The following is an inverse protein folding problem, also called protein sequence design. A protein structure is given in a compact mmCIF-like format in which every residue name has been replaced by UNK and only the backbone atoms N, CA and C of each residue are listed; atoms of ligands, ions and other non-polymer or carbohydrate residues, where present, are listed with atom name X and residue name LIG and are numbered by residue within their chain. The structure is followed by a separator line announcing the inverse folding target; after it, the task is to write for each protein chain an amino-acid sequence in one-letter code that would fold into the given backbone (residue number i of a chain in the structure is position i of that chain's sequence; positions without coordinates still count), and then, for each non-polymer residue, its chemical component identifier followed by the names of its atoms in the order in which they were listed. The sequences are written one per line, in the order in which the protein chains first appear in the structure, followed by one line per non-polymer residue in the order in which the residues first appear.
data_IF_486808069561
#
_entry.id   IF_486808069561
#
_cell.length_a   1.000
_cell.length_b   1.000
_cell.length_c   1.000
_cell.angle_alpha   90.00
_cell.angle_beta   90.00
_cell.angle_gamma   90.00
#
_symmetry.space_group_name_H-M   'P 1'
#
loop_
_entity.id
_entity.type
_entity.pdbx_description
1 polymer ?
#
# COMPACT_ATOMS: atom_id res chain seq x y z
N UNK A 1 50.17 13.12 -3.45
CA UNK A 1 49.13 13.00 -2.35
C UNK A 1 47.82 12.23 -3.31
N UNK A 2 47.26 11.58 -2.61
CA UNK A 2 46.86 10.29 -3.27
C UNK A 2 45.39 10.70 -2.06
N UNK A 3 44.22 10.44 -2.67
CA UNK A 3 42.70 11.08 -2.48
C UNK A 3 42.33 9.41 -2.73
N UNK A 4 41.90 8.89 -1.44
CA UNK A 4 41.16 7.30 -1.51
C UNK A 4 39.80 8.19 -1.20
N UNK A 5 39.12 8.07 -2.37
CA UNK A 5 37.71 8.08 -2.72
C UNK A 5 36.85 6.57 -1.53
N UNK A 6 36.34 6.92 -0.52
CA UNK A 6 35.74 6.23 0.25
C UNK A 6 34.19 5.89 -0.76
N UNK A 7 34.11 4.98 -1.43
CA UNK A 7 32.54 4.75 -1.37
C UNK A 7 31.55 4.34 -0.55
N UNK A 8 30.71 4.93 -0.38
CA UNK A 8 29.42 5.11 0.63
C UNK A 8 28.93 4.00 -0.18
N UNK A 9 28.73 2.84 0.29
CA UNK A 9 27.61 2.12 0.24
C UNK A 9 26.43 1.87 0.65
N UNK A 10 25.36 2.47 0.28
CA UNK A 10 24.02 2.71 0.84
C UNK A 10 23.41 1.16 0.40
N UNK A 11 23.56 0.40 1.86
CA UNK A 11 22.48 -0.44 1.98
C UNK A 11 20.88 -0.18 1.76
N UNK A 12 20.62 -0.86 0.25
CA UNK A 12 18.98 -0.49 0.21
C UNK A 12 18.13 -1.57 1.90
N UNK A 13 17.82 -0.98 2.18
CA UNK A 13 16.51 -1.43 3.21
C UNK A 13 15.91 -2.98 2.08
N UNK A 14 16.48 -3.97 2.99
CA UNK A 14 15.64 -5.40 2.54
C UNK A 14 14.40 -4.99 3.35
N UNK A 15 13.82 -5.02 2.19
CA UNK A 15 12.32 -5.57 3.25
C UNK A 15 12.04 -6.57 3.11
N UNK A 16 12.45 -6.96 4.27
CA UNK A 16 12.02 -8.49 5.42
C UNK A 16 10.99 -8.29 6.09
N UNK A 17 9.86 -7.45 5.57
CA UNK A 17 8.31 -7.49 5.96
C UNK A 17 7.23 -8.62 5.36
N UNK A 18 6.28 -8.99 6.36
CA UNK A 18 5.05 -9.20 5.79
C UNK A 18 4.63 -9.13 4.59
N UNK A 19 4.49 -10.38 3.44
CA UNK A 19 4.10 -10.15 1.76
C UNK A 19 1.96 -9.85 1.95
N UNK A 20 1.76 -9.46 1.49
CA UNK A 20 -0.18 -9.49 0.93
C UNK A 20 0.14 -9.55 -0.40
N UNK A 21 -1.37 -10.16 -0.44
CA UNK A 21 -1.77 -10.89 -1.56
C UNK A 21 -2.94 -10.32 -1.92
N UNK A 22 -3.73 -9.49 -3.37
CA UNK A 22 -4.69 -9.29 -3.44
C UNK A 22 -5.68 -10.07 -4.47
N UNK A 23 -6.60 -9.72 -4.23
CA UNK A 23 -7.75 -10.62 -5.28
C UNK A 23 -7.58 -11.08 -6.65
N UNK A 24 -6.80 -9.98 -7.35
CA UNK A 24 -5.60 -10.11 -8.61
C UNK A 24 -4.82 -10.65 -8.49
N UNK A 25 -3.45 -11.47 -7.35
CA UNK A 25 -3.23 -11.66 -7.41
C UNK A 25 -1.60 -10.92 -7.21
N UNK A 26 -1.61 -9.81 -6.60
CA UNK A 26 -0.47 -8.74 -6.66
C UNK A 26 -0.20 -8.57 -5.33
N UNK A 27 0.90 -9.13 -5.75
CA UNK A 27 1.95 -9.25 -4.14
C UNK A 27 2.12 -7.76 -3.20
N UNK A 28 2.11 -7.27 -2.09
CA UNK A 28 2.60 -6.04 -1.03
C UNK A 28 3.74 -6.53 -0.35
N UNK A 29 4.22 -5.40 -0.54
CA UNK A 29 5.14 -5.36 1.00
C UNK A 29 4.34 -4.37 2.24
N UNK A 30 4.13 -5.08 3.37
CA UNK A 30 4.04 -4.89 4.67
C UNK A 30 4.49 -3.87 5.24
N UNK A 31 4.48 -2.48 6.13
CA UNK A 31 5.27 -1.93 7.15
C UNK A 31 3.93 -1.53 7.87
N UNK A 32 4.12 -1.83 9.29
CA UNK A 32 2.93 -1.36 10.50
C UNK A 32 3.85 -0.19 11.22
N UNK A 33 3.50 0.11 11.54
CA UNK A 33 3.03 1.61 12.44
C UNK A 33 2.00 1.68 13.44
N UNK A 34 2.01 2.30 14.29
CA UNK A 34 1.34 2.53 15.53
C UNK A 34 -0.40 2.90 15.07
N UNK A 35 -0.42 3.24 14.41
CA UNK A 35 -1.43 4.15 14.24
C UNK A 35 -1.92 4.09 12.25
N UNK A 36 -0.86 3.49 11.52
CA UNK A 36 -0.57 3.61 10.11
C UNK A 36 0.01 2.00 9.74
N UNK A 37 -1.04 1.28 8.64
CA UNK A 37 -0.36 0.38 7.88
C UNK A 37 -0.02 0.69 6.25
N UNK A 38 1.05 0.66 5.69
CA UNK A 38 1.42 0.84 4.47
C UNK A 38 1.79 -0.03 3.50
N UNK A 39 1.16 -0.11 2.64
CA UNK A 39 1.07 -1.99 1.39
C UNK A 39 1.72 -1.17 0.18
N UNK A 40 2.70 -1.40 -0.28
CA UNK A 40 3.24 -1.43 -1.43
C UNK A 40 3.44 -2.55 -2.09
N UNK A 41 3.16 -1.87 -3.70
CA UNK A 41 3.17 -3.09 -4.65
C UNK A 41 4.92 -3.39 -4.56
N UNK A 42 4.96 -5.09 -4.92
CA UNK A 42 6.45 -5.44 -5.00
C UNK A 42 6.82 -5.02 -6.65
N UNK A 43 5.58 -5.45 -7.34
CA UNK A 43 6.11 -4.66 -9.07
C UNK A 43 5.21 -2.99 -9.13
N UNK A 44 6.12 -2.68 -10.21
CA UNK A 44 5.38 -1.36 -10.70
C UNK A 44 4.00 -1.90 -11.82
N UNK A 45 3.25 -1.28 -11.94
CA UNK A 45 1.91 -0.79 -12.07
C UNK A 45 1.47 -0.02 -13.46
N UNK A 46 1.07 0.11 -14.31
CA UNK A 46 0.41 1.22 -15.11
C UNK A 46 -0.48 1.49 -14.58
N UNK A 47 -0.94 2.52 -14.28
CA UNK A 47 -1.73 3.71 -13.78
C UNK A 47 -2.29 4.39 -15.52
N UNK A 48 -3.21 4.86 -15.25
CA UNK A 48 -4.03 5.93 -15.72
C UNK A 48 -4.86 6.88 -14.62
N UNK A 49 -3.59 8.30 -14.95
CA UNK A 49 -4.14 9.22 -13.89
C UNK A 49 -4.26 10.16 -14.50
N UNK A 50 -5.43 11.35 -14.22
CA UNK A 50 -6.01 12.27 -14.83
C UNK A 50 -7.50 12.32 -15.04
N UNK A 51 -7.96 13.31 -16.20
CA UNK A 51 -9.24 13.70 -16.46
C UNK A 51 -9.01 13.64 -18.25
N UNK A 52 -10.19 12.74 -18.81
CA UNK A 52 -10.33 13.32 -20.10
C UNK A 52 -8.85 13.25 -20.49
N UNK A 53 -8.78 14.20 -21.63
CA UNK A 53 -7.86 13.96 -22.35
C UNK A 53 -6.74 14.63 -21.82
N UNK A 54 -6.65 14.85 -20.53
CA UNK A 54 -5.60 15.26 -19.65
C UNK A 54 -5.00 13.80 -18.82
N UNK A 55 -5.21 12.85 -19.64
CA UNK A 55 -4.99 11.30 -19.06
C UNK A 55 -3.65 11.35 -19.29
N UNK A 56 -2.61 10.53 -18.19
CA UNK A 56 -1.50 10.24 -18.68
C UNK A 56 -1.29 8.75 -18.11
N UNK A 57 0.27 7.92 -19.02
CA UNK A 57 0.18 6.43 -18.81
C UNK A 57 1.76 6.70 -17.28
N UNK A 58 1.04 6.29 -15.70
CA UNK A 58 2.85 6.30 -15.01
C UNK A 58 2.41 5.04 -14.93
N UNK A 59 3.62 4.27 -14.45
CA UNK A 59 4.15 3.06 -14.07
C UNK A 59 4.92 3.24 -13.12
N UNK A 60 4.95 2.95 -11.71
CA UNK A 60 5.07 3.19 -10.60
C UNK A 60 4.50 2.05 -10.10
N UNK A 61 4.75 2.26 -8.62
CA UNK A 61 4.23 1.01 -7.48
C UNK A 61 2.48 1.67 -6.87
N UNK A 62 2.04 0.44 -6.69
CA UNK A 62 0.77 0.86 -5.64
C UNK A 62 1.12 1.34 -4.12
N UNK A 63 0.65 2.48 -3.67
CA UNK A 63 0.68 2.76 -2.68
C UNK A 63 -0.51 2.73 -1.89
N UNK A 64 -0.56 1.97 -0.42
CA UNK A 64 -2.04 2.37 0.24
C UNK A 64 -1.34 2.64 1.78
N UNK A 65 -1.88 3.87 1.95
CA UNK A 65 -2.04 4.61 3.64
C UNK A 65 -2.99 4.02 4.71
N UNK A 66 -2.75 3.14 5.22
CA UNK A 66 -4.28 2.86 5.86
C UNK A 66 -4.01 2.96 7.19
N UNK A 67 -5.33 3.73 7.68
CA UNK A 67 -4.98 4.50 9.05
C UNK A 67 -6.00 4.31 10.31
N UNK A 68 -5.65 3.78 11.26
CA UNK A 68 -6.31 3.65 12.31
C UNK A 68 -8.13 4.03 12.43
N UNK A 69 -8.37 5.07 11.55
CA UNK A 69 -9.33 5.52 12.22
C UNK A 69 -10.56 5.47 10.31
N UNK A 70 -10.03 4.20 10.16
CA UNK A 70 -10.38 3.64 8.90
C UNK A 70 -10.44 4.52 7.05
N UNK A 71 -9.41 5.34 7.35
CA UNK A 71 -9.58 5.97 6.09
C UNK A 71 -8.29 5.21 5.15
N UNK A 72 -8.02 5.54 4.08
CA UNK A 72 -7.00 5.11 3.73
C UNK A 72 -6.84 6.38 2.28
N UNK A 73 -5.13 6.58 1.94
CA UNK A 73 -4.73 7.41 0.76
C UNK A 73 -4.19 6.38 0.27
N UNK A 74 -4.09 6.92 -0.84
CA UNK A 74 -3.32 6.18 -2.33
C UNK A 74 -2.81 7.57 -3.43
N UNK A 75 -1.60 7.82 -3.55
CA UNK A 75 -0.75 8.62 -4.84
C UNK A 75 -1.65 8.91 -5.80
N UNK A 76 -2.18 7.34 -6.28
CA UNK A 76 -2.92 7.46 -7.48
C UNK A 76 -4.32 7.35 -7.13
N UNK A 77 -4.66 6.91 -6.09
CA UNK A 77 -6.64 7.02 -6.04
C UNK A 77 -6.87 8.01 -5.35
N UNK A 78 -6.53 8.87 -4.45
CA UNK A 78 -6.52 9.91 -3.64
C UNK A 78 -7.16 9.01 -2.40
N UNK A 79 -8.13 9.95 -1.68
CA UNK A 79 -8.37 9.32 -0.09
C UNK A 79 -9.93 8.19 -0.20
N UNK A 80 -9.76 6.83 0.61
CA UNK A 80 -10.69 6.36 0.17
C UNK A 80 -10.57 6.13 2.08
N UNK A 81 -11.59 4.44 2.32
CA UNK A 81 -11.65 3.80 3.21
C UNK A 81 -11.09 2.39 3.32
N UNK A 82 -10.71 1.78 4.46
CA UNK A 82 -10.78 0.07 4.38
C UNK A 82 -11.66 -0.23 5.67
N UNK A 83 -12.12 -1.55 5.77
CA UNK A 83 -12.60 -2.25 6.52
C UNK A 83 -12.15 -3.93 6.48
N UNK A 84 -12.10 -4.35 7.31
CA UNK A 84 -11.92 -5.87 7.61
C UNK A 84 -13.38 -6.58 7.34
N UNK A 85 -13.91 -7.60 6.93
CA UNK A 85 -14.79 -8.89 7.04
C UNK A 85 -14.31 -10.07 7.27
N UNK A 86 -14.28 -10.96 8.21
CA UNK A 86 -14.61 -12.44 8.62
C UNK A 86 -13.11 -13.05 7.33
N UNK A 87 -12.30 -12.77 7.51
CA UNK A 87 -11.09 -13.60 6.70
C UNK A 87 -10.49 -12.77 5.58
N UNK A 88 -10.75 -11.18 5.71
CA UNK A 88 -9.93 -10.49 4.69
C UNK A 88 -10.20 -9.12 5.12
N UNK A 89 -9.73 -8.24 4.63
CA UNK A 89 -9.82 -6.70 4.52
C UNK A 89 -9.76 -6.32 2.92
N UNK A 90 -10.79 -5.36 2.96
CA UNK A 90 -10.61 -5.00 1.39
C UNK A 90 -10.63 -3.02 1.60
N UNK A 91 -9.89 -2.31 0.51
CA UNK A 91 -9.31 -0.85 -0.16
C UNK A 91 -10.42 -0.57 -0.81
N UNK A 92 -11.23 0.46 -0.68
CA UNK A 92 -12.40 1.44 -1.83
C UNK A 92 -11.97 2.54 -1.60
N UNK A 93 -11.49 3.18 -2.68
CA UNK A 93 -11.33 4.78 -3.50
C UNK A 93 -12.71 4.86 -4.40
N UNK A 94 -12.84 6.19 -4.61
CA UNK A 94 -14.24 6.28 -5.52
C UNK A 94 -14.65 5.34 -6.60
N UNK A 95 -13.56 5.35 -7.52
CA UNK A 95 -13.63 4.46 -8.64
C UNK A 95 -13.16 2.94 -9.03
N UNK A 96 -12.26 2.62 -7.75
CA UNK A 96 -11.88 1.48 -7.48
C UNK A 96 -11.91 0.63 -6.28
N UNK A 97 -11.68 -0.42 -6.02
CA UNK A 97 -11.52 -1.11 -5.35
C UNK A 97 -10.46 -2.26 -5.27
N UNK A 98 -9.78 -2.86 -3.56
CA UNK A 98 -8.48 -3.66 -3.85
C UNK A 98 -8.92 -4.94 -2.38
N UNK A 99 -9.20 -6.07 -3.35
CA UNK A 99 -9.78 -6.89 -1.63
C UNK A 99 -8.92 -7.60 -1.40
N UNK A 100 -8.02 -8.39 -0.25
CA UNK A 100 -6.99 -8.48 0.06
C UNK A 100 -7.92 -10.07 1.09
N UNK A 101 -8.13 -11.06 0.30
CA UNK A 101 -8.94 -12.42 1.03
C UNK A 101 -7.73 -13.61 1.75
N UNK A 102 -8.86 -13.94 3.55
CA UNK A 102 -7.67 -14.61 3.76
C UNK A 102 -6.16 -14.38 4.17
N UNK A 103 -6.21 -12.66 4.65
CA UNK A 103 -5.83 -12.22 5.40
C UNK A 103 -6.05 -11.23 6.37
N UNK A 104 -5.17 -11.09 7.45
CA UNK A 104 -5.25 -10.43 8.76
C UNK A 104 -5.21 -8.69 8.65
N UNK A 105 -5.59 -8.18 10.02
CA UNK A 105 -6.21 -7.06 9.42
C UNK A 105 -4.81 -6.38 9.17
N UNK A 106 -5.06 -5.41 8.26
CA UNK A 106 -3.68 -4.08 8.13
C UNK A 106 -3.54 -3.13 9.89
N UNK A 107 -3.89 -3.03 10.14
CA UNK A 107 -3.97 -2.52 11.86
C UNK A 107 -5.23 -3.50 12.64
N UNK A 108 -5.25 -3.60 14.00
CA UNK A 108 -5.39 -4.21 14.65
C UNK A 108 -5.80 -3.16 15.78
N UNK A 109 -6.90 -2.45 15.31
CA UNK A 109 -7.57 -1.47 16.12
C UNK A 109 -8.33 -2.41 17.58
N UNK A 110 -7.88 -2.59 18.67
CA UNK A 110 -8.75 -3.17 20.13
C UNK A 110 -10.42 -2.83 19.69
N UNK A 111 -10.83 -1.55 19.23
CA UNK A 111 -11.99 -1.10 19.15
C UNK A 111 -12.68 -1.79 17.75
N UNK A 112 -11.79 -2.87 17.07
CA UNK A 112 -13.18 -2.94 15.74
C UNK A 112 -13.72 -2.11 15.42
N UNK A 113 -13.30 -0.60 15.35
CA UNK A 113 -14.32 0.33 14.49
C UNK A 113 -13.93 -0.35 12.76
N UNK A 114 -12.90 -0.35 12.03
CA UNK A 114 -12.78 -0.77 10.71
C UNK A 114 -13.35 -2.56 10.72
N UNK A 115 -14.34 -2.73 11.34
CA UNK A 115 -14.97 -4.08 11.36
C UNK A 115 -16.24 -3.93 11.22
N UNK A 116 -16.40 -4.79 9.58
CA UNK A 116 -17.55 -4.92 9.78
C UNK A 116 -18.85 -6.01 8.90
#
# INVERSE_FOLDING_TARGET
MTFLAAALVTAAPVFAGDTRISSNGDEYSVSVEADLTSLRSLYPKARFIGVGASTEIVRDHDEFLMMADCKTYSPFFGYGTWAWANGGFFIDFEDIGFEFPQQDAPIEDKTGKCRI
#
